data_IF_647406199875
#
_entry.id   IF_647406199875
#
_cell.length_a   1.000
_cell.length_b   1.000
_cell.length_c   1.000
_cell.angle_alpha   90.00
_cell.angle_beta   90.00
_cell.angle_gamma   90.00
#
_symmetry.space_group_name_H-M   'P 1'
#
loop_
_entity.id
_entity.type
_entity.pdbx_description
1 polymer ?
#
# COMPACT_ATOMS: atom_id res chain seq x y z
N UNK A 1 -8.50 -22.41 1.32
CA UNK A 1 -7.26 -23.08 2.25
C UNK A 1 -7.96 -23.21 3.84
N UNK A 2 -7.96 -24.36 4.03
CA UNK A 2 -8.97 -24.26 5.63
C UNK A 2 -8.13 -23.14 6.96
N UNK A 3 -6.87 -23.35 6.68
CA UNK A 3 -5.67 -22.37 7.83
C UNK A 3 -5.85 -21.38 7.34
N UNK A 4 -6.17 -20.95 6.45
CA UNK A 4 -6.71 -19.13 6.36
C UNK A 4 -8.17 -18.43 6.20
N UNK A 5 -9.12 -19.67 6.88
CA UNK A 5 -10.63 -19.15 7.21
C UNK A 5 -10.20 -18.09 8.51
N UNK A 6 -10.79 -17.44 8.48
CA UNK A 6 -11.11 -15.86 9.81
C UNK A 6 -9.85 -15.64 9.18
N UNK A 7 -8.59 -14.92 8.65
CA UNK A 7 -7.25 -14.19 8.29
C UNK A 7 -8.06 -13.17 7.58
N UNK A 8 -9.58 -13.28 6.99
CA UNK A 8 -10.33 -11.49 6.63
C UNK A 8 -11.51 -11.53 7.30
N UNK A 9 -11.46 -10.05 7.41
CA UNK A 9 -12.40 -9.62 8.39
C UNK A 9 -12.17 -8.70 9.32
N UNK A 10 -12.54 -8.26 10.18
CA UNK A 10 -12.43 -7.58 11.32
C UNK A 10 -11.57 -8.54 12.45
N UNK A 11 -10.39 -7.96 12.68
CA UNK A 11 -9.47 -8.54 13.90
C UNK A 11 -10.55 -8.61 15.03
N UNK A 12 -10.02 -8.90 16.29
CA UNK A 12 -10.63 -8.64 17.47
C UNK A 12 -10.25 -7.88 18.12
N UNK A 13 -10.93 -7.38 19.08
CA UNK A 13 -10.93 -5.67 19.77
C UNK A 13 -9.21 -6.24 20.27
N UNK A 14 -9.07 -7.23 21.41
CA UNK A 14 -8.32 -7.54 21.89
C UNK A 14 -6.62 -7.39 20.96
N UNK A 15 -6.84 -7.96 19.93
CA UNK A 15 -5.65 -7.99 18.67
C UNK A 15 -5.41 -6.47 18.69
N UNK A 16 -6.64 -5.44 18.51
CA UNK A 16 -6.54 -4.57 18.06
C UNK A 16 -5.99 -3.53 19.18
N UNK A 17 -5.82 -3.96 20.43
CA UNK A 17 -5.83 -2.98 21.53
C UNK A 17 -4.02 -3.36 21.67
N UNK A 18 -4.14 -4.98 21.56
CA UNK A 18 -2.49 -4.94 21.62
C UNK A 18 -1.20 -4.33 20.66
N UNK A 19 -1.89 -4.29 19.34
CA UNK A 19 -1.17 -3.52 18.03
C UNK A 19 -1.60 -2.20 18.38
N UNK A 20 -2.29 -1.51 19.09
CA UNK A 20 -1.95 -0.20 19.26
C UNK A 20 -1.28 0.28 20.62
N UNK A 21 -1.10 -0.81 21.35
CA UNK A 21 0.04 -0.81 22.54
C UNK A 21 1.28 -0.70 22.42
N UNK A 22 1.03 -1.84 21.29
CA UNK A 22 3.03 -1.74 20.14
C UNK A 22 3.05 -0.91 19.46
N UNK A 23 1.99 -0.25 18.71
CA UNK A 23 2.31 1.49 18.48
C UNK A 23 2.99 2.32 18.98
N UNK A 24 1.71 2.41 20.22
CA UNK A 24 2.13 3.85 20.71
C UNK A 24 3.72 3.72 21.83
N UNK A 25 3.93 2.37 22.23
CA UNK A 25 5.37 2.37 22.68
C UNK A 25 6.41 2.67 21.65
N UNK A 26 6.09 2.01 20.24
CA UNK A 26 7.26 2.68 19.63
C UNK A 26 7.37 4.21 19.13
N UNK A 27 5.95 4.87 18.98
CA UNK A 27 6.23 6.27 18.97
C UNK A 27 6.66 6.85 19.74
N UNK A 28 6.34 6.44 21.72
CA UNK A 28 7.32 6.77 22.25
C UNK A 28 8.77 6.94 22.64
N UNK A 29 9.20 5.43 22.14
CA UNK A 29 10.58 5.19 21.62
C UNK A 29 11.40 6.16 20.60
N UNK A 30 10.44 6.70 19.54
CA UNK A 30 11.08 7.71 18.84
C UNK A 30 11.19 9.20 19.28
N UNK A 31 9.83 9.39 19.87
CA UNK A 31 9.69 10.16 20.67
C UNK A 31 11.01 11.17 21.70
N UNK A 32 11.01 9.99 22.23
CA UNK A 32 12.20 9.93 23.75
C UNK A 32 13.77 10.47 23.10
N UNK A 33 13.51 10.27 21.58
CA UNK A 33 14.49 10.39 21.07
C UNK A 33 14.93 11.61 20.25
N UNK A 34 13.89 12.79 20.41
CA UNK A 34 13.76 13.64 19.61
C UNK A 34 12.93 13.90 18.13
N UNK A 35 12.92 12.71 18.00
CA UNK A 35 11.70 12.28 16.50
C UNK A 35 10.31 12.65 16.80
N UNK A 36 9.65 13.67 15.81
CA UNK A 36 8.28 13.68 15.86
C UNK A 36 7.37 12.60 15.24
N UNK A 37 6.85 11.97 15.54
CA UNK A 37 5.75 11.29 15.28
C UNK A 37 4.42 11.84 15.16
N UNK A 38 4.15 11.49 13.36
CA UNK A 38 2.62 12.32 13.00
C UNK A 38 1.73 10.69 12.34
N UNK A 39 0.65 10.59 12.69
CA UNK A 39 -0.03 9.57 12.56
C UNK A 39 -0.93 9.92 11.18
N UNK A 40 -1.30 9.13 10.36
CA UNK A 40 -2.04 9.27 9.15
C UNK A 40 -3.82 9.70 9.21
N UNK A 41 -4.73 10.24 9.03
CA UNK A 41 -5.96 10.20 9.43
C UNK A 41 -6.71 8.62 9.20
N UNK A 42 -7.21 8.32 9.96
CA UNK A 42 -8.22 7.29 9.99
C UNK A 42 -9.45 7.41 9.02
N UNK A 43 -9.54 6.27 8.04
CA UNK A 43 -11.08 6.05 7.21
C UNK A 43 -11.50 4.99 7.97
N UNK A 44 -12.99 4.74 7.61
CA UNK A 44 -13.79 3.32 7.21
C UNK A 44 -13.18 2.72 6.21
N UNK A 45 -12.53 1.48 6.81
CA UNK A 45 -12.05 0.87 5.91
C UNK A 45 -12.81 -0.53 5.26
N UNK A 46 -13.63 -1.09 6.52
CA UNK A 46 -14.75 -2.17 6.11
C UNK A 46 -16.02 -1.02 5.49
N UNK A 47 -15.45 -0.64 4.44
CA UNK A 47 -16.50 -0.48 3.52
C UNK A 47 -17.04 -0.56 2.02
N UNK A 48 -17.35 -1.26 1.54
CA UNK A 48 -17.90 -0.89 -0.04
C UNK A 48 -16.76 0.31 -0.89
N UNK A 49 -15.57 0.21 -1.32
CA UNK A 49 -15.65 0.99 -2.60
C UNK A 49 -15.80 0.75 -4.07
N UNK A 50 -15.81 1.79 -4.65
CA UNK A 50 -15.83 1.62 -6.49
C UNK A 50 -14.95 2.50 -7.24
N UNK A 51 -14.74 2.38 -8.28
CA UNK A 51 -14.22 3.58 -9.40
C UNK A 51 -15.08 2.79 -10.37
N UNK A 52 -15.08 3.88 -11.69
CA UNK A 52 -16.20 3.74 -12.79
C UNK A 52 -15.81 2.11 -13.32
N UNK A 53 -14.71 1.33 -13.18
CA UNK A 53 -14.19 0.26 -13.93
C UNK A 53 -14.12 -0.71 -13.22
N UNK A 54 -14.51 -0.63 -11.71
CA UNK A 54 -14.55 -1.96 -10.52
C UNK A 54 -15.19 -1.32 -9.37
N UNK A 55 -15.61 -2.46 -8.58
CA UNK A 55 -15.95 -2.15 -7.33
C UNK A 55 -15.22 -3.59 -6.08
N UNK A 56 -15.03 -3.33 -5.12
CA UNK A 56 -14.17 -3.76 -4.11
C UNK A 56 -14.84 -3.95 -2.26
N UNK A 57 -15.22 -4.81 -1.70
CA UNK A 57 -16.19 -4.90 -0.98
C UNK A 57 -15.43 -4.13 0.35
N UNK A 58 -13.99 -3.62 0.67
CA UNK A 58 -13.07 -3.22 1.79
C UNK A 58 -11.87 -2.72 1.17
N UNK A 59 -11.57 -1.63 2.08
CA UNK A 59 -10.65 -1.68 1.63
C UNK A 59 -9.39 -1.87 2.00
N UNK A 60 -7.84 -1.72 2.60
CA UNK A 60 -6.72 -3.19 3.34
C UNK A 60 -6.63 -2.46 4.43
N UNK A 61 -6.25 -0.79 4.22
CA UNK A 61 -5.99 -0.42 5.52
C UNK A 61 -5.15 0.92 5.53
N UNK A 62 -4.19 1.54 6.57
CA UNK A 62 -3.02 2.57 6.27
C UNK A 62 -1.97 2.50 6.80
N UNK A 63 -1.78 0.89 7.61
CA UNK A 63 -0.56 0.81 7.93
C UNK A 63 0.74 0.68 7.46
N UNK A 64 1.16 0.46 6.21
CA UNK A 64 2.30 0.81 5.77
C UNK A 64 2.42 1.79 5.13
N UNK A 65 2.70 3.39 5.40
CA UNK A 65 2.90 4.12 4.72
C UNK A 65 3.90 4.25 3.51
N UNK A 66 4.94 3.51 4.00
CA UNK A 66 6.19 3.18 2.99
C UNK A 66 5.83 2.66 1.21
N UNK A 67 4.88 1.93 1.60
CA UNK A 67 4.15 1.12 0.40
C UNK A 67 3.45 2.26 -0.49
N UNK A 68 2.55 3.52 0.63
CA UNK A 68 2.27 4.16 -0.69
C UNK A 68 2.84 5.44 -1.28
N UNK A 69 3.89 5.40 -0.13
CA UNK A 69 4.51 7.26 -0.39
C UNK A 69 5.90 6.82 -0.46
N UNK A 70 6.06 7.12 -1.34
CA UNK A 70 7.63 7.56 -1.80
C UNK A 70 8.54 8.31 -1.37
N UNK A 71 9.60 8.68 -0.70
CA UNK A 71 10.16 9.55 -0.44
C UNK A 71 11.58 9.95 -0.89
N UNK A 72 11.71 10.91 -1.31
CA UNK A 72 13.20 11.15 -2.84
C UNK A 72 13.72 12.21 -2.09
N UNK A 73 14.74 12.73 -1.40
CA UNK A 73 15.06 14.07 -1.21
C UNK A 73 13.83 15.18 -0.39
N UNK A 74 13.29 15.76 -1.09
CA UNK A 74 12.54 16.88 -0.94
C UNK A 74 11.27 16.63 -1.37
N UNK A 75 10.90 15.49 -2.37
CA UNK A 75 9.45 15.15 -2.89
C UNK A 75 9.20 13.74 -2.20
N UNK A 76 7.97 13.72 -1.92
CA UNK A 76 6.76 13.07 -1.84
C UNK A 76 5.73 12.67 -2.49
N UNK A 77 6.24 11.09 -3.29
CA UNK A 77 5.12 10.92 -4.32
C UNK A 77 4.26 9.58 -3.48
N UNK A 78 2.97 9.98 -4.40
CA UNK A 78 1.90 8.76 -4.24
C UNK A 78 2.20 7.68 -4.76
N UNK A 79 2.28 6.57 -4.94
CA UNK A 79 2.14 5.22 -5.38
C UNK A 79 1.19 5.28 -6.47
N UNK A 80 1.07 3.90 -7.38
CA UNK A 80 0.10 4.14 -8.12
C UNK A 80 -0.75 2.44 -7.44
N UNK A 81 -0.31 2.07 -6.68
CA UNK A 81 -0.74 0.82 -5.79
C UNK A 81 -1.40 -0.19 -6.94
N UNK A 82 -0.94 -1.73 -6.77
CA UNK A 82 -1.41 -2.82 -7.88
C UNK A 82 -2.61 -3.21 -7.14
N UNK A 83 -3.50 -3.23 -5.99
CA UNK A 83 -4.43 -3.67 -5.34
C UNK A 83 -5.82 -2.85 -5.47
N UNK A 84 -6.51 -3.11 -6.01
CA UNK A 84 -8.01 -2.58 -5.72
C UNK A 84 -8.32 -1.82 -4.35
N UNK A 85 -8.25 -3.20 -3.39
CA UNK A 85 -8.27 -3.05 -1.92
C UNK A 85 -7.23 -1.55 -1.44
N UNK A 86 -6.44 -1.42 -2.15
CA UNK A 86 -5.48 -0.34 -1.42
C UNK A 86 -5.37 0.83 -2.45
N UNK A 87 -5.92 1.34 -3.77
CA UNK A 87 -6.10 2.21 -4.40
C UNK A 87 -6.28 3.59 -3.58
N UNK A 88 -7.43 3.50 -2.95
CA UNK A 88 -7.69 4.59 -1.55
C UNK A 88 -6.72 4.96 -0.76
N UNK A 89 -5.93 4.31 -0.57
CA UNK A 89 -5.00 4.41 0.86
C UNK A 89 -4.21 5.36 0.84
N UNK A 90 -3.97 6.52 -0.48
CA UNK A 90 -3.34 7.60 0.03
C UNK A 90 -4.40 8.49 0.56
N UNK A 91 -5.62 8.52 0.48
CA UNK A 91 -6.74 9.28 1.48
C UNK A 91 -6.32 9.30 3.06
N UNK A 92 -5.57 8.85 3.45
CA UNK A 92 -5.22 8.36 4.62
C UNK A 92 -4.00 9.81 4.94
N UNK A 93 -2.91 9.95 4.48
CA UNK A 93 -1.94 10.72 4.40
C UNK A 93 -1.47 11.74 3.59
N UNK A 94 -3.01 11.96 2.89
CA UNK A 94 -3.25 13.10 1.99
C UNK A 94 -3.59 14.47 3.02
N UNK A 95 -4.00 14.86 3.76
CA UNK A 95 -4.01 15.62 4.99
C UNK A 95 -2.82 15.95 5.70
N UNK A 96 -1.76 14.58 6.00
CA UNK A 96 -0.92 15.11 6.62
C UNK A 96 0.24 15.64 5.44
N UNK A 97 0.32 15.43 4.42
CA UNK A 97 0.90 15.48 3.10
C UNK A 97 0.86 16.90 2.99
N UNK A 98 -0.46 17.63 2.79
CA UNK A 98 -1.08 18.66 2.57
C UNK A 98 -0.29 19.60 3.44
N UNK A 99 -0.20 19.65 4.65
CA UNK A 99 -0.07 19.74 6.37
C UNK A 99 1.65 20.34 6.14
N UNK A 100 2.52 18.80 5.50
CA UNK A 100 3.69 19.27 5.19
C UNK A 100 4.54 20.09 3.84
N UNK A 101 3.37 19.83 3.14
CA UNK A 101 3.66 20.81 2.08
C UNK A 101 3.55 22.58 2.37
N UNK A 102 2.41 22.57 3.06
CA UNK A 102 2.15 24.09 3.57
C UNK A 102 3.31 24.44 4.37
N UNK A 103 4.01 23.67 5.66
CA UNK A 103 4.77 23.97 6.64
C UNK A 103 6.59 24.20 5.81
N UNK A 104 6.88 23.38 4.74
CA UNK A 104 7.38 23.41 4.20
C UNK A 104 7.79 23.93 3.08
N UNK A 105 8.01 25.19 2.36
CA UNK A 105 8.53 25.41 1.07
C UNK A 105 9.77 25.11 -0.11
N UNK A 106 10.03 24.08 0.22
CA UNK A 106 11.59 23.14 -0.35
C UNK A 106 10.06 21.92 -0.75
N UNK A 107 9.28 21.34 -0.04
CA UNK A 107 8.68 20.23 0.04
C UNK A 107 8.07 20.68 -1.22
N UNK A 108 8.07 19.07 -2.31
CA UNK A 108 7.71 19.04 -3.47
C UNK A 108 6.53 17.70 -3.11
N UNK A 109 4.90 17.94 -3.69
CA UNK A 109 4.38 16.75 -3.29
C UNK A 109 4.01 15.95 -4.75
N UNK A 110 4.12 15.08 -5.45
CA UNK A 110 3.72 14.53 -6.89
C UNK A 110 2.60 13.40 -6.55
N UNK A 111 1.65 12.99 -7.32
CA UNK A 111 0.83 12.18 -7.24
C UNK A 111 1.06 11.13 -8.96
N UNK A 112 2.02 10.03 -8.66
CA UNK A 112 1.32 9.08 -9.53
C UNK A 112 0.53 8.81 -10.45
N UNK A 113 0.12 8.49 -11.82
CA UNK A 113 -1.36 8.74 -12.09
C UNK A 113 -1.40 7.46 -12.22
N UNK A 114 -2.84 7.54 -11.29
CA UNK A 114 -3.92 6.43 -10.85
C UNK A 114 -4.31 5.32 -12.03
N UNK A 115 -3.69 4.04 -11.60
CA UNK A 115 -4.19 3.42 -13.00
C UNK A 115 -5.49 2.85 -12.80
N UNK A 116 -6.34 2.64 -13.96
CA UNK A 116 -7.72 1.84 -13.40
C UNK A 116 -7.83 0.65 -13.21
N UNK A 117 -6.99 0.12 -13.28
CA UNK A 117 -7.26 -1.43 -12.08
C UNK A 117 -8.37 -2.72 -12.84
N UNK A 118 -8.61 -2.09 -14.30
CA UNK A 118 -9.59 -2.98 -14.86
C UNK A 118 -8.94 -4.61 -15.04
N UNK A 119 -10.00 -5.39 -14.94
CA UNK A 119 -9.72 -7.01 -15.28
C UNK A 119 -8.29 -7.31 -16.23
N UNK A 120 -8.28 -6.17 -16.72
CA UNK A 120 -7.09 -6.57 -18.35
C UNK A 120 -5.58 -6.34 -17.29
N UNK A 121 -5.62 -5.22 -16.31
CA UNK A 121 -4.32 -4.96 -15.45
C UNK A 121 -3.91 -6.23 -14.80
N UNK A 122 -4.96 -7.22 -14.74
CA UNK A 122 -4.36 -8.80 -14.29
C UNK A 122 -4.56 -9.77 -15.04
N UNK A 123 -3.76 -11.20 -14.69
CA UNK A 123 -3.95 -12.34 -15.40
C UNK A 123 -4.98 -13.02 -14.52
N UNK A 124 -5.74 -13.55 -15.75
CA UNK A 124 -7.53 -13.84 -15.31
C UNK A 124 -6.67 -15.52 -14.56
N UNK A 125 -5.50 -16.18 -14.98
CA UNK A 125 -5.47 -17.42 -14.42
C UNK A 125 -4.76 -17.77 -13.01
N UNK A 126 -4.16 -16.35 -13.03
CA UNK A 126 -3.23 -16.46 -11.59
C UNK A 126 -3.52 -16.52 -10.39
N UNK A 127 -5.07 -16.58 -10.69
CA UNK A 127 -5.74 -16.47 -9.22
C UNK A 127 -6.76 -17.50 -9.34
N UNK A 128 -6.64 -18.48 -9.76
CA UNK A 128 -7.62 -19.91 -10.24
C UNK A 128 -6.61 -20.48 -9.21
N UNK A 129 -7.44 -21.25 -8.49
CA UNK A 129 -7.18 -22.19 -7.41
C UNK A 129 -7.11 -23.40 -7.86
N UNK A 130 -7.47 -23.96 -8.97
CA UNK A 130 -6.98 -24.59 -9.92
C UNK A 130 -5.36 -25.29 -10.20
N UNK A 131 -4.56 -23.84 -10.62
CA UNK A 131 -3.30 -24.00 -10.18
C UNK A 131 -2.74 -24.33 -9.30
N UNK A 132 -1.35 -25.40 -9.39
CA UNK A 132 -0.70 -26.20 -8.60
C UNK A 132 0.15 -25.13 -7.71
N UNK A 133 0.83 -25.23 -6.92
CA UNK A 133 1.85 -24.48 -6.71
C UNK A 133 3.29 -24.53 -7.54
N UNK A 134 3.29 -25.37 -8.26
CA UNK A 134 4.85 -26.04 -9.06
C UNK A 134 4.33 -24.83 -10.24
N UNK A 135 2.82 -25.17 -10.96
CA UNK A 135 2.40 -24.38 -12.02
C UNK A 135 2.95 -22.65 -12.05
N UNK A 136 2.49 -22.28 -10.83
CA UNK A 136 2.83 -20.92 -10.09
C UNK A 136 4.22 -20.53 -10.04
N UNK A 137 5.08 -21.89 -9.97
CA UNK A 137 6.65 -21.77 -9.45
C UNK A 137 7.18 -20.83 -11.02
N UNK A 138 6.57 -22.18 -11.71
CA UNK A 138 6.52 -21.70 -13.20
C UNK A 138 6.55 -20.89 -14.32
N UNK A 139 5.40 -19.97 -13.67
CA UNK A 139 4.87 -19.10 -13.91
C UNK A 139 5.80 -17.51 -14.07
N UNK A 140 6.25 -17.75 -12.20
CA UNK A 140 7.20 -16.70 -11.81
C UNK A 140 8.53 -17.01 -12.61
N UNK A 141 8.83 -18.01 -12.86
CA UNK A 141 10.45 -18.12 -13.60
C UNK A 141 10.25 -17.59 -14.85
N UNK A 142 9.35 -17.63 -15.24
CA UNK A 142 8.84 -16.83 -16.31
C UNK A 142 8.67 -15.36 -16.62
N UNK A 143 8.56 -14.95 -15.80
CA UNK A 143 8.16 -13.50 -15.51
C UNK A 143 6.63 -13.31 -15.21
N UNK A 144 5.64 -14.27 -15.54
CA UNK A 144 4.05 -14.08 -15.74
C UNK A 144 3.47 -14.20 -13.91
N UNK A 145 3.91 -12.97 -13.65
CA UNK A 145 2.96 -12.33 -12.34
C UNK A 145 1.63 -12.21 -12.47
N UNK A 146 0.75 -11.91 -11.13
CA UNK A 146 -0.60 -11.46 -11.38
C UNK A 146 -1.15 -10.31 -11.90
N UNK A 147 -0.04 -9.05 -11.81
CA UNK A 147 -0.32 -8.06 -12.85
C UNK A 147 0.38 -8.17 -14.21
N UNK A 148 -0.24 -7.20 -14.88
CA UNK A 148 0.06 -7.10 -16.31
C UNK A 148 0.91 -5.92 -16.66
N UNK A 149 1.31 -5.83 -17.86
CA UNK A 149 2.66 -5.00 -17.94
C UNK A 149 1.32 -3.57 -19.17
N UNK A 150 -0.14 -3.40 -18.57
CA UNK A 150 -0.91 -2.93 -19.54
C UNK A 150 -1.05 -1.09 -18.72
N UNK A 151 -1.14 -1.23 -17.56
CA UNK A 151 -0.50 -0.03 -16.19
C UNK A 151 0.78 -0.04 -15.76
N UNK A 152 1.03 1.26 -15.32
CA UNK A 152 2.22 1.17 -15.00
C UNK A 152 2.02 1.48 -13.09
N UNK A 153 1.90 -0.18 -12.73
CA UNK A 153 1.51 -0.48 -11.21
C UNK A 153 2.95 -0.90 -10.38
N UNK A 154 2.65 -0.08 -9.53
CA UNK A 154 3.80 0.03 -8.13
C UNK A 154 3.40 -0.27 -6.82
N UNK A 155 4.15 -0.45 -5.82
CA UNK A 155 4.22 -0.20 -4.85
C UNK A 155 5.41 1.03 -4.17
N UNK A 156 5.30 2.13 -3.56
CA UNK A 156 6.16 2.29 -3.01
C UNK A 156 7.87 1.33 -2.33
N UNK A 157 7.18 0.70 -1.43
CA UNK A 157 8.11 -0.33 -1.44
C UNK A 157 8.53 -1.33 -2.11
N UNK A 158 8.29 -1.50 -3.58
CA UNK A 158 9.48 -1.78 -4.75
C UNK A 158 10.45 -0.90 -4.59
N UNK A 159 10.75 0.11 -4.52
CA UNK A 159 11.78 0.99 -4.69
C UNK A 159 12.50 1.41 -3.37
N UNK A 160 13.75 0.77 -3.13
CA UNK A 160 14.72 0.79 -2.24
C UNK A 160 15.88 2.07 -2.48
N UNK A 161 15.69 2.82 -1.52
CA UNK A 161 16.40 3.99 -1.77
C UNK A 161 18.11 3.84 -1.07
N UNK A 162 19.17 3.67 -1.77
CA UNK A 162 21.01 3.60 -0.72
C UNK A 162 21.77 5.02 -1.27
N UNK A 163 21.62 6.23 -0.89
CA UNK A 163 22.38 7.09 -0.84
C UNK A 163 21.23 8.10 -1.88
N UNK A 164 22.14 8.03 -3.15
CA UNK A 164 21.73 8.84 -4.26
C UNK A 164 21.04 7.45 -5.19
N UNK A 165 21.08 6.25 -5.10
CA UNK A 165 20.65 5.62 -5.75
C UNK A 165 19.79 4.96 -5.48
N UNK A 166 18.76 4.72 -6.23
CA UNK A 166 17.37 3.59 -6.75
C UNK A 166 17.41 2.65 -6.93
N UNK A 167 17.19 1.12 -6.20
CA UNK A 167 16.91 0.31 -6.94
C UNK A 167 15.87 -0.06 -6.60
N UNK A 168 15.41 -0.77 -7.69
CA UNK A 168 13.64 -0.72 -8.14
C UNK A 168 13.97 -2.41 -8.64
N UNK A 169 12.58 -3.00 -7.85
CA UNK A 169 12.16 -4.57 -8.27
C UNK A 169 11.08 -4.22 -9.30
N UNK A 170 11.40 -5.41 -10.43
CA UNK A 170 11.12 -5.36 -11.83
C UNK A 170 10.34 -7.01 -11.77
#
# INVERSE_FOLDING_TARGET
DSDMKGMHGPRSEESIHKANLQLDNFSNILETRGVKVDRPTPLEFNQKISTPDWENGSMFGCMPPRDVILTLGNEMLEATMSYRSRWFEYLCYRPLLEKYYDEDPDMRMETAPKPRLTDSSYRENYLNDEISIDERLDMVAKREFVTTEKEILFDAADILRMGKDLFVQH
#
